data_IF_604899683029
#
_entry.id   IF_604899683029
#
_cell.length_a   1.000
_cell.length_b   1.000
_cell.length_c   1.000
_cell.angle_alpha   90.00
_cell.angle_beta   90.00
_cell.angle_gamma   90.00
#
_symmetry.space_group_name_H-M   'P 1'
#
loop_
_entity.id
_entity.type
_entity.pdbx_description
1 polymer ?
#
# COMPACT_ATOMS: atom_id res chain seq x y z
N UNK A 1 -35.69 -21.88 16.28
CA UNK A 1 -35.11 -22.05 14.72
C UNK A 1 -34.75 -20.84 13.94
N UNK A 2 -35.54 -20.05 14.93
CA UNK A 2 -35.47 -18.37 13.84
C UNK A 2 -34.16 -17.88 14.70
N UNK A 3 -33.51 -18.06 16.04
CA UNK A 3 -32.09 -17.52 16.44
C UNK A 3 -31.34 -17.95 15.26
N UNK A 4 -30.76 -19.49 15.60
CA UNK A 4 -30.11 -19.89 14.03
C UNK A 4 -30.06 -19.00 12.74
N UNK A 5 -31.34 -18.46 12.18
CA UNK A 5 -31.03 -17.84 10.88
C UNK A 5 -30.64 -16.69 10.91
N UNK A 6 -30.99 -15.91 11.93
CA UNK A 6 -30.23 -14.58 11.93
C UNK A 6 -28.90 -14.35 12.32
N UNK A 7 -28.42 -15.35 13.32
CA UNK A 7 -26.76 -15.74 13.11
C UNK A 7 -26.20 -16.04 12.05
N UNK A 8 -26.81 -16.51 11.18
CA UNK A 8 -26.30 -17.03 9.71
C UNK A 8 -26.08 -15.78 8.85
N UNK A 9 -27.30 -15.39 8.94
CA UNK A 9 -27.33 -13.78 8.55
C UNK A 9 -26.14 -12.88 8.48
N UNK A 10 -26.09 -12.55 10.36
CA UNK A 10 -24.92 -11.90 10.34
C UNK A 10 -23.77 -12.14 10.14
N UNK A 11 -23.57 -13.53 10.38
CA UNK A 11 -22.14 -14.36 10.35
C UNK A 11 -22.00 -13.77 8.37
N UNK A 12 -22.74 -14.27 7.52
CA UNK A 12 -22.82 -13.60 5.74
C UNK A 12 -22.69 -12.44 5.78
N UNK A 13 -23.12 -11.58 6.32
CA UNK A 13 -22.95 -10.07 5.99
C UNK A 13 -21.33 -9.50 6.38
N UNK A 14 -20.65 -10.23 7.26
CA UNK A 14 -19.62 -10.05 8.41
C UNK A 14 -18.78 -10.73 6.88
N UNK A 15 -18.51 -12.13 6.79
CA UNK A 15 -18.04 -12.42 5.76
C UNK A 15 -17.58 -11.40 4.13
N UNK A 16 -18.80 -11.11 3.98
CA UNK A 16 -19.36 -9.97 2.54
C UNK A 16 -18.55 -8.88 2.96
N UNK A 17 -18.90 -8.18 4.02
CA UNK A 17 -17.88 -7.06 4.33
C UNK A 17 -16.03 -7.21 4.44
N UNK A 18 -15.54 -7.83 4.80
CA UNK A 18 -14.04 -8.43 4.80
C UNK A 18 -14.13 -8.93 3.49
N UNK A 19 -14.64 -9.48 2.88
CA UNK A 19 -14.00 -9.83 1.35
C UNK A 19 -14.01 -8.17 0.41
N UNK A 20 -15.08 -7.42 1.03
CA UNK A 20 -15.15 -6.38 0.09
C UNK A 20 -13.76 -5.60 0.75
N UNK A 21 -13.76 -5.26 1.81
CA UNK A 21 -12.43 -4.13 2.28
C UNK A 21 -11.17 -5.09 1.79
N UNK A 22 -10.69 -5.94 1.91
CA UNK A 22 -9.85 -6.74 1.35
C UNK A 22 -9.36 -6.73 -0.42
N UNK A 23 -10.40 -5.46 -0.96
CA UNK A 23 -9.99 -5.37 -2.51
C UNK A 23 -8.65 -4.81 -2.49
N UNK A 24 -7.80 -5.08 -3.48
CA UNK A 24 -6.33 -4.71 -4.16
C UNK A 24 -6.73 -3.44 -4.76
N UNK A 25 -6.06 -2.19 -3.91
CA UNK A 25 -5.80 -1.28 -4.89
C UNK A 25 -5.93 -1.10 -6.30
N UNK A 26 -6.48 -0.30 -7.15
CA UNK A 26 -6.39 -0.43 -8.59
C UNK A 26 -5.36 0.14 -9.08
N UNK A 27 -4.80 -0.36 -10.07
CA UNK A 27 -3.24 0.59 -10.85
C UNK A 27 -3.90 2.04 -10.98
N UNK A 28 -5.22 2.68 -11.78
CA UNK A 28 -5.42 4.19 -11.58
C UNK A 28 -5.07 4.79 -9.85
N UNK A 29 -5.71 4.39 -9.12
CA UNK A 29 -5.57 4.95 -7.88
C UNK A 29 -4.26 4.36 -7.35
N UNK A 30 -3.78 3.64 -7.72
CA UNK A 30 -2.00 3.39 -7.24
C UNK A 30 -1.25 4.94 -7.85
N UNK A 31 -1.36 4.82 -9.27
CA UNK A 31 -0.62 6.30 -9.89
C UNK A 31 -0.70 7.28 -9.90
N UNK A 32 -2.35 7.46 -8.85
CA UNK A 32 -2.90 9.04 -8.88
C UNK A 32 -2.14 9.04 -7.42
N UNK A 33 -2.45 8.02 -6.23
CA UNK A 33 -1.55 8.06 -5.23
C UNK A 33 -0.07 8.67 -4.86
N UNK A 34 0.74 8.05 -6.12
CA UNK A 34 2.06 8.38 -6.21
C UNK A 34 2.19 9.68 -6.75
N UNK A 35 1.22 10.12 -7.74
CA UNK A 35 1.54 11.55 -8.50
C UNK A 35 1.14 12.68 -7.15
N UNK A 36 0.30 12.13 -6.37
CA UNK A 36 -0.12 13.17 -5.60
C UNK A 36 1.04 13.37 -4.05
N UNK A 37 2.11 12.13 -3.81
CA UNK A 37 2.65 11.98 -3.40
C UNK A 37 4.26 12.76 -3.83
N UNK A 38 4.47 12.83 -4.83
CA UNK A 38 5.20 13.44 -6.34
C UNK A 38 5.36 14.95 -6.11
N UNK A 39 3.58 15.51 -6.22
CA UNK A 39 3.63 16.77 -6.30
C UNK A 39 4.11 17.55 -5.07
N UNK A 40 4.21 16.48 -4.19
CA UNK A 40 4.42 17.38 -2.55
C UNK A 40 5.70 17.38 -2.70
N UNK A 41 6.66 16.32 -2.49
CA UNK A 41 8.45 15.93 -3.08
C UNK A 41 8.60 15.36 -3.99
N UNK A 42 9.91 15.79 -4.84
CA UNK A 42 9.88 14.99 -5.73
C UNK A 42 10.63 13.84 -5.82
N UNK A 43 11.36 13.51 -4.31
CA UNK A 43 11.64 12.23 -4.09
C UNK A 43 11.29 11.35 -3.02
N UNK A 44 9.99 10.63 -3.21
CA UNK A 44 9.31 10.09 -2.39
C UNK A 44 10.21 8.95 -1.37
N UNK A 45 10.00 9.39 0.10
CA UNK A 45 10.53 8.63 1.13
C UNK A 45 9.85 6.94 1.20
N UNK A 46 10.35 6.28 0.90
CA UNK A 46 9.64 4.82 0.89
C UNK A 46 10.22 3.68 2.25
N UNK A 47 8.66 3.93 2.96
CA UNK A 47 8.86 2.48 3.79
C UNK A 47 8.40 1.20 3.40
N UNK A 48 8.38 0.53 4.17
CA UNK A 48 7.98 -1.65 3.78
C UNK A 48 6.50 -1.12 3.02
N UNK A 49 5.59 -0.57 3.40
CA UNK A 49 4.37 -0.52 3.12
C UNK A 49 3.86 -0.02 1.93
N UNK A 50 4.90 0.67 1.60
CA UNK A 50 4.80 1.77 0.13
C UNK A 50 5.71 1.21 -0.54
N UNK A 51 6.49 0.52 -0.09
CA UNK A 51 7.52 -0.61 -0.79
C UNK A 51 6.71 -1.87 -1.55
N UNK A 52 6.07 -2.39 -0.73
CA UNK A 52 5.35 -3.08 -1.23
C UNK A 52 3.88 -2.81 -2.01
N UNK A 53 3.33 -1.99 -1.57
CA UNK A 53 1.98 -1.26 -2.33
C UNK A 53 2.82 -1.05 -4.01
N UNK A 54 3.31 0.16 -4.12
CA UNK A 54 4.39 1.00 -4.70
C UNK A 54 5.18 0.18 -6.16
N UNK A 55 5.91 -0.83 -5.50
CA UNK A 55 7.43 -1.72 -6.27
C UNK A 55 7.05 -2.72 -6.01
N UNK A 56 6.39 -3.56 -5.24
CA UNK A 56 6.14 -5.07 -5.31
C UNK A 56 5.00 -5.52 -6.21
N UNK A 57 3.82 -4.86 -5.37
CA UNK A 57 3.02 -5.36 -6.26
C UNK A 57 2.59 -4.78 -7.40
N UNK A 58 1.60 -5.84 -7.84
CA UNK A 58 1.38 -5.95 -9.26
C UNK A 58 -0.13 -5.56 -9.18
N UNK A 59 -1.06 -4.68 -10.20
CA UNK A 59 -0.05 -4.56 -11.22
C UNK A 59 0.62 -3.22 -11.20
N UNK A 60 1.43 -2.95 -12.99
CA UNK A 60 2.22 -1.69 -12.37
C UNK A 60 2.14 -1.42 -14.11
N UNK A 61 1.73 -0.11 -14.50
CA UNK A 61 2.37 0.41 -15.80
C UNK A 61 3.56 1.92 -15.90
N UNK A 62 4.62 1.73 -14.82
CA UNK A 62 5.18 2.91 -14.44
C UNK A 62 6.59 2.21 -13.55
N UNK A 63 7.71 2.81 -14.59
CA UNK A 63 9.19 2.23 -13.74
C UNK A 63 9.12 3.48 -12.92
N UNK A 64 10.17 2.59 -11.72
CA UNK A 64 10.18 3.70 -10.05
C UNK A 64 12.22 3.15 -10.66
N UNK A 65 12.94 4.11 -9.84
CA UNK A 65 14.32 4.88 -9.86
C UNK A 65 14.12 5.32 -8.25
N UNK A 66 14.96 4.22 -7.89
CA UNK A 66 15.28 3.98 -6.13
C UNK A 66 16.34 4.38 -6.47
N UNK A 67 17.02 4.87 -5.10
CA UNK A 67 17.97 4.94 -4.23
C UNK A 67 18.40 4.58 -2.85
N UNK A 68 18.85 3.76 -2.78
CA UNK A 68 18.90 3.03 -1.60
C UNK A 68 20.12 3.75 -0.51
N UNK A 69 19.71 3.66 0.45
CA UNK A 69 20.67 5.02 1.38
C UNK A 69 21.14 4.57 2.87
N UNK A 70 21.95 4.93 3.67
CA UNK A 70 21.48 4.70 5.01
C UNK A 70 21.87 6.46 5.87
N UNK A 71 20.94 6.97 5.74
CA UNK A 71 20.94 8.33 6.26
C UNK A 71 20.78 8.54 7.92
N UNK A 72 20.68 7.62 8.68
CA UNK A 72 20.53 7.28 10.18
C UNK A 72 21.49 8.44 10.70
N UNK A 73 21.37 9.13 11.86
CA UNK A 73 23.14 9.24 12.13
C UNK A 73 23.71 8.66 12.84
N UNK A 74 23.32 7.53 13.05
CA UNK A 74 23.83 6.46 13.87
C UNK A 74 24.89 6.00 12.76
N UNK A 75 24.68 6.00 11.44
CA UNK A 75 25.62 5.27 10.28
C UNK A 75 26.28 5.87 9.64
N UNK A 76 27.46 6.47 9.98
CA UNK A 76 28.13 7.00 9.57
C UNK A 76 28.98 6.48 8.36
N UNK A 77 27.61 6.59 6.87
CA UNK A 77 28.13 6.29 5.51
C UNK A 77 28.71 7.90 4.81
N UNK A 78 29.51 8.42 4.67
CA UNK A 78 30.15 9.16 3.47
C UNK A 78 29.19 9.15 2.22
N UNK A 79 29.43 8.15 1.76
CA UNK A 79 28.95 7.83 0.50
C UNK A 79 27.11 8.26 -0.19
N UNK A 80 26.36 7.55 1.04
CA UNK A 80 25.15 7.69 1.32
C UNK A 80 24.51 9.26 1.34
N UNK A 81 25.40 10.01 2.05
CA UNK A 81 25.01 11.42 2.14
C UNK A 81 24.77 12.67 1.30
#
# INVERSE_FOLDING_TARGET
MITNRLGTAALFLAVLAIAYAAQPTSLDEKVKALQDLLYRQPAVRMNMDRWKTFVRQQPRNYSMIIMFTALSPGVNCPICK
#
